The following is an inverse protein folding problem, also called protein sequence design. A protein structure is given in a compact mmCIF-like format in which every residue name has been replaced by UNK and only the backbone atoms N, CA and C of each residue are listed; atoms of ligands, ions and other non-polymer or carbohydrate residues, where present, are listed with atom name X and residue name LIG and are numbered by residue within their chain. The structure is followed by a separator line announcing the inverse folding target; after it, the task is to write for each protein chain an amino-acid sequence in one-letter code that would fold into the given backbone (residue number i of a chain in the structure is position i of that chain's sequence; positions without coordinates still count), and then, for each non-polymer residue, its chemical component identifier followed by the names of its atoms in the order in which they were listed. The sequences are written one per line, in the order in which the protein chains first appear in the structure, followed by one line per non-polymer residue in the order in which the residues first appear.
data_IF_134976160431
#
_entry.id   IF_134976160431
#
_cell.length_a   1.000
_cell.length_b   1.000
_cell.length_c   1.000
_cell.angle_alpha   90.00
_cell.angle_beta   90.00
_cell.angle_gamma   90.00
#
_symmetry.space_group_name_H-M   'P 1'
#
loop_
_entity.id
_entity.type
_entity.pdbx_description
1 polymer ?
#
# COMPACT_ATOMS: atom_id res chain seq x y z
N UNK A 1 17.98 -29.39 -6.67
CA UNK A 1 19.17 -28.47 -6.70
C UNK A 1 18.64 -27.71 -5.64
N UNK A 2 18.22 -27.68 -4.14
CA UNK A 2 17.65 -27.03 -3.13
C UNK A 2 18.93 -25.95 -2.57
N UNK A 3 18.38 -24.73 -2.79
CA UNK A 3 19.59 -23.75 -2.50
C UNK A 3 19.44 -23.82 -1.15
N UNK A 4 20.30 -23.81 -0.53
CA UNK A 4 20.55 -23.66 0.91
C UNK A 4 21.05 -22.04 1.06
N UNK A 5 20.95 -21.57 0.28
CA UNK A 5 21.84 -19.84 0.78
C UNK A 5 20.69 -18.74 1.00
N UNK A 6 19.37 -19.17 1.26
CA UNK A 6 18.17 -18.22 1.64
C UNK A 6 18.42 -17.70 2.81
N UNK A 7 18.86 -18.30 3.82
CA UNK A 7 18.90 -17.66 5.18
C UNK A 7 19.13 -16.80 5.76
N UNK A 8 18.65 -15.89 6.16
CA UNK A 8 19.14 -14.62 7.25
C UNK A 8 17.92 -14.52 8.25
N UNK A 9 19.20 -15.53 8.80
CA UNK A 9 18.59 -15.08 10.59
C UNK A 9 17.60 -16.22 11.15
N UNK A 10 17.19 -17.30 10.09
CA UNK A 10 15.51 -17.96 10.54
C UNK A 10 15.46 -18.81 11.43
N UNK A 11 16.60 -19.20 12.36
CA UNK A 11 17.87 -19.89 13.10
C UNK A 11 16.79 -20.04 14.66
N UNK A 12 16.54 -18.76 14.89
CA UNK A 12 15.74 -18.39 16.21
C UNK A 12 14.37 -18.03 16.10
N UNK A 13 13.92 -18.20 15.15
CA UNK A 13 12.04 -17.62 15.03
C UNK A 13 11.38 -19.01 15.36
N UNK A 14 10.21 -19.01 15.82
CA UNK A 14 9.45 -19.95 16.13
C UNK A 14 8.51 -20.24 14.21
N UNK A 15 8.63 -21.30 14.06
CA UNK A 15 7.96 -21.19 12.96
C UNK A 15 6.66 -21.82 12.91
N UNK A 16 5.96 -21.92 11.89
CA UNK A 16 4.64 -22.79 11.95
C UNK A 16 3.79 -22.87 10.01
N UNK A 17 2.89 -23.08 10.18
CA UNK A 17 2.43 -23.68 8.60
C UNK A 17 0.93 -23.04 8.41
N UNK A 18 0.88 -22.44 7.02
CA UNK A 18 -0.89 -22.11 6.95
C UNK A 18 -0.71 -23.13 5.61
N UNK A 19 -2.35 -22.72 5.15
CA UNK A 19 -2.37 -23.60 3.47
C UNK A 19 -2.45 -22.37 2.68
N UNK A 20 -1.78 -22.59 1.84
CA UNK A 20 -1.95 -21.80 0.22
C UNK A 20 -2.38 -22.61 -0.90
N UNK A 21 -3.79 -22.56 -1.54
CA UNK A 21 -4.20 -23.49 -2.34
C UNK A 21 -3.99 -24.63 -2.12
N UNK A 22 -4.44 -25.35 -1.01
CA UNK A 22 -4.24 -26.67 -0.61
C UNK A 22 -2.69 -27.02 -0.56
N UNK A 23 -1.91 -26.34 -0.31
CA UNK A 23 -0.52 -26.50 -0.06
C UNK A 23 0.16 -26.16 1.35
N UNK A 24 0.73 -26.68 1.83
CA UNK A 24 1.30 -26.13 3.22
C UNK A 24 2.24 -25.07 2.63
N UNK A 25 2.30 -24.11 3.80
CA UNK A 25 3.46 -22.81 3.08
C UNK A 25 3.69 -23.28 4.70
N UNK A 26 5.77 -22.78 5.01
CA UNK A 26 6.22 -22.37 6.21
C UNK A 26 6.03 -20.96 6.10
N UNK A 27 5.94 -20.57 7.60
CA UNK A 27 5.48 -19.30 8.23
C UNK A 27 7.04 -18.91 9.68
N UNK A 28 7.28 -17.78 9.46
CA UNK A 28 7.64 -17.86 10.95
C UNK A 28 7.00 -16.54 11.70
N UNK A 29 6.94 -16.18 13.38
CA UNK A 29 6.62 -15.16 13.75
C UNK A 29 7.02 -13.61 13.36
N UNK A 30 5.95 -13.01 13.28
CA UNK A 30 6.14 -12.03 12.57
C UNK A 30 6.13 -11.76 11.41
N UNK A 31 5.81 -12.72 10.68
CA UNK A 31 5.66 -13.00 9.16
C UNK A 31 4.28 -11.91 8.52
N UNK A 32 4.34 -11.77 7.60
CA UNK A 32 2.79 -11.60 7.03
C UNK A 32 2.38 -12.98 5.81
N UNK A 33 1.30 -12.90 5.79
CA UNK A 33 1.07 -14.18 4.47
C UNK A 33 1.23 -13.57 3.83
N UNK A 34 1.89 -12.62 3.23
CA UNK A 34 2.31 -11.94 1.77
C UNK A 34 4.17 -11.96 1.58
N UNK A 35 4.74 -12.25 3.39
CA UNK A 35 5.93 -12.14 2.99
C UNK A 35 6.52 -13.63 3.17
N UNK A 36 5.76 -14.71 3.64
CA UNK A 36 5.47 -16.04 3.79
C UNK A 36 6.05 -16.82 2.26
N UNK A 37 4.81 -15.99 1.70
CA UNK A 37 4.67 -16.33 0.22
C UNK A 37 5.61 -15.86 -0.82
N UNK A 38 5.88 -14.79 -0.50
CA UNK A 38 7.44 -14.85 -1.01
C UNK A 38 8.49 -15.33 -0.77
N UNK A 39 8.89 -15.42 0.15
CA UNK A 39 9.82 -16.61 0.48
C UNK A 39 9.28 -17.72 0.14
N UNK A 40 8.19 -18.34 0.08
CA UNK A 40 8.40 -19.87 -0.66
C UNK A 40 8.28 -19.99 -1.94
N UNK A 41 8.71 -18.44 -2.82
CA UNK A 41 9.00 -18.56 -3.94
C UNK A 41 7.25 -18.52 -4.89
N UNK A 42 6.02 -17.88 -4.01
CA UNK A 42 4.90 -17.23 -4.94
C UNK A 42 4.86 -16.13 -5.21
N UNK A 43 4.48 -15.58 -6.30
CA UNK A 43 5.05 -14.00 -6.87
C UNK A 43 4.00 -13.56 -7.25
N UNK A 44 2.83 -14.35 -7.88
CA UNK A 44 1.55 -14.20 -8.36
C UNK A 44 0.72 -14.15 -7.54
N UNK A 45 0.34 -12.86 -6.95
CA UNK A 45 -0.81 -12.79 -5.82
C UNK A 45 -2.59 -12.57 -6.18
N UNK A 46 -2.47 -12.24 -7.33
CA UNK A 46 -3.91 -11.91 -7.76
C UNK A 46 -3.72 -11.83 -9.47
N UNK A 47 -5.15 -11.33 -10.90
CA UNK A 47 -4.73 -11.16 -11.47
C UNK A 47 -5.91 -9.89 -11.44
N UNK A 48 -5.79 -9.14 -12.81
CA UNK A 48 -6.58 -7.69 -13.00
C UNK A 48 -7.99 -8.11 -13.93
N UNK A 49 -8.76 -7.63 -13.17
CA UNK A 49 -10.03 -7.75 -14.09
C UNK A 49 -10.51 -7.87 -15.15
N UNK A 50 -9.59 -6.87 -15.57
CA UNK A 50 -10.58 -6.95 -17.30
C UNK A 50 -9.25 -7.72 -18.49
N UNK A 51 -7.46 -7.92 -18.08
CA UNK A 51 -7.02 -8.56 -18.70
C UNK A 51 -6.24 -9.57 -18.35
N UNK A 52 -6.47 -9.92 -17.24
CA UNK A 52 -6.12 -10.60 -16.10
C UNK A 52 -4.79 -11.19 -16.28
N UNK A 53 -3.76 -9.86 -16.09
CA UNK A 53 -2.56 -9.78 -16.14
C UNK A 53 -2.05 -10.31 -14.52
N UNK A 54 -1.50 -11.15 -14.18
CA UNK A 54 -0.47 -11.07 -13.22
C UNK A 54 -0.35 -9.87 -12.53
N UNK A 55 -0.45 -9.93 -11.26
CA UNK A 55 0.07 -9.21 -9.88
C UNK A 55 0.70 -9.78 -8.57
N UNK A 56 1.34 -9.54 -8.27
CA UNK A 56 2.75 -9.35 -6.99
C UNK A 56 2.26 -8.62 -5.77
N UNK A 57 3.21 -8.55 -4.83
CA UNK A 57 3.59 -7.97 -4.02
C UNK A 57 3.92 -6.82 -4.90
N UNK A 58 3.28 -5.13 -4.42
CA UNK A 58 3.71 -3.82 -4.94
C UNK A 58 3.82 -2.81 -4.51
N UNK A 59 2.97 -2.89 -2.94
CA UNK A 59 2.72 -1.89 -2.20
C UNK A 59 3.97 -2.19 -0.70
N UNK A 60 3.50 -3.06 -0.36
CA UNK A 60 3.83 -3.90 1.40
C UNK A 60 3.06 -3.22 1.89
N UNK A 61 2.40 -2.12 2.14
CA UNK A 61 1.62 -1.81 2.91
C UNK A 61 0.48 -0.81 2.88
N UNK A 62 -0.48 -2.12 2.53
CA UNK A 62 -1.58 -2.13 2.35
C UNK A 62 -2.65 -0.97 1.43
N UNK A 63 -1.98 -0.33 0.51
CA UNK A 63 -2.17 0.87 0.03
C UNK A 63 -3.37 0.56 -1.40
N UNK A 64 -2.62 -1.04 -1.52
CA UNK A 64 -3.17 -1.59 -3.42
C UNK A 64 -3.55 -2.38 -2.96
N UNK A 65 -4.62 -3.17 -3.89
CA UNK A 65 -5.19 -4.15 -3.91
C UNK A 65 -4.54 -5.61 -4.68
N UNK A 66 -2.93 -5.17 -5.13
CA UNK A 66 -2.11 -6.74 -6.06
C UNK A 66 -2.07 -8.07 -5.18
N UNK A 67 -1.62 -8.08 -3.88
CA UNK A 67 -1.54 -8.74 -3.28
C UNK A 67 -3.06 -9.44 -2.16
N UNK A 68 -4.51 -9.20 -2.42
CA UNK A 68 -5.54 -9.52 -2.26
C UNK A 68 -5.73 -10.65 -2.41
N UNK A 69 -5.73 -11.52 -1.58
CA UNK A 69 -6.69 -12.86 -1.61
C UNK A 69 -7.82 -13.23 -0.59
N UNK A 70 -8.24 -14.52 -0.72
CA UNK A 70 -8.96 -14.97 0.44
C UNK A 70 -8.31 -15.26 1.65
N UNK A 71 -9.04 -15.13 2.79
CA UNK A 71 -7.97 -16.05 3.68
C UNK A 71 -9.39 -16.11 4.96
N UNK A 72 -9.37 -17.35 5.23
CA UNK A 72 -9.76 -17.73 6.08
C UNK A 72 -11.55 -17.87 5.38
N UNK A 73 -12.04 -17.98 4.17
CA UNK A 73 -13.00 -17.41 3.82
C UNK A 73 -13.39 -16.20 3.36
N UNK A 74 -12.88 -15.25 3.80
CA UNK A 74 -13.09 -13.78 3.60
C UNK A 74 -12.35 -13.54 2.45
N UNK A 75 -12.89 -12.64 1.70
CA UNK A 75 -12.37 -12.13 0.15
C UNK A 75 -11.87 -10.59 0.20
N UNK A 76 -10.49 -10.88 -0.45
CA UNK A 76 -10.34 -9.42 -0.59
C UNK A 76 -9.53 -9.09 0.09
N UNK A 77 -8.82 -9.49 1.15
CA UNK A 77 -8.04 -9.58 2.27
C UNK A 77 -6.69 -9.17 1.97
N UNK A 78 -5.87 -8.18 2.10
CA UNK A 78 -4.52 -7.04 1.83
C UNK A 78 -3.35 -8.40 2.87
N UNK A 79 -2.79 -9.35 1.94
CA UNK A 79 -1.94 -10.18 2.67
C UNK A 79 -0.73 -9.32 3.31
N UNK A 80 -0.56 -8.80 2.77
CA UNK A 80 0.90 -7.48 2.98
C UNK A 80 0.56 -7.00 4.46
N UNK A 81 -0.77 -7.06 5.09
CA UNK A 81 -1.37 -6.12 5.85
C UNK A 81 -1.57 -7.16 7.49
N UNK A 82 -2.06 -8.56 6.57
CA UNK A 82 -2.47 -10.05 7.35
C UNK A 82 -1.77 -10.47 7.94
N UNK A 83 -1.45 -10.50 9.08
CA UNK A 83 -0.05 -11.52 9.53
C UNK A 83 -0.49 -12.98 9.75
N UNK A 84 0.09 -13.55 9.47
CA UNK A 84 0.75 -15.22 9.35
C UNK A 84 0.09 -15.59 10.38
N UNK A 85 -0.41 -16.80 10.61
CA UNK A 85 -1.31 -17.77 11.65
C UNK A 85 -1.14 -19.23 11.15
N UNK A 86 -1.13 -20.00 12.39
CA UNK A 86 -0.74 -21.27 12.00
C UNK A 86 -2.82 -22.02 12.11
N UNK A 87 -2.41 -22.46 10.88
CA UNK A 87 -3.77 -23.44 10.21
C UNK A 87 -4.64 -22.51 9.43
N UNK A 88 -4.13 -21.16 9.48
CA UNK A 88 -4.94 -20.34 8.21
C UNK A 88 -4.81 -20.54 7.28
N UNK A 89 -6.58 -20.47 6.14
CA UNK A 89 -6.74 -21.28 4.84
C UNK A 89 -6.26 -19.83 4.04
N UNK A 90 -5.39 -20.04 3.14
CA UNK A 90 -5.16 -18.61 2.18
C UNK A 90 -5.18 -19.27 0.65
N UNK A 91 -6.76 -18.87 -0.18
CA UNK A 91 -6.66 -18.73 -1.66
C UNK A 91 -6.49 -17.78 -2.62
N UNK A 92 -5.90 -17.81 -3.52
CA UNK A 92 -5.53 -16.87 -4.69
C UNK A 92 -7.94 -16.67 -5.47
N UNK A 93 -7.53 -15.22 -5.95
CA UNK A 93 -9.31 -15.40 -6.12
C UNK A 93 -9.16 -14.79 -8.03
N UNK A 94 -9.72 -15.56 -9.02
CA UNK A 94 -9.75 -14.44 -10.22
C UNK A 94 -8.48 -15.23 -11.06
N UNK A 95 -8.50 -16.59 -10.86
CA UNK A 95 -8.08 -17.29 -12.38
C UNK A 95 -8.90 -18.64 -12.51
N UNK A 96 -8.79 -18.60 -14.08
CA UNK A 96 -9.26 -19.83 -14.21
C UNK A 96 -8.51 -20.77 -15.43
N UNK A 97 -8.38 -22.19 -15.19
CA UNK A 97 -9.10 -22.62 -14.01
C UNK A 97 -7.62 -22.55 -12.60
N UNK A 98 -7.01 -21.92 -12.82
CA UNK A 98 -5.98 -21.34 -11.51
C UNK A 98 -5.33 -20.05 -11.94
N UNK A 99 -4.64 -19.31 -10.77
CA UNK A 99 -4.35 -18.50 -10.99
C UNK A 99 -2.77 -18.31 -11.75
N UNK A 100 -2.14 -19.75 -11.86
CA UNK A 100 -1.03 -19.79 -12.15
C UNK A 100 -1.21 -19.70 -13.79
N UNK A 101 -2.32 -21.11 -14.22
CA UNK A 101 -2.43 -21.33 -15.38
C UNK A 101 -3.98 -20.64 -16.18
N UNK A 102 -3.56 -19.92 -16.06
CA UNK A 102 -5.12 -19.02 -16.58
C UNK A 102 -5.87 -18.70 -17.85
N UNK A 103 -6.32 -19.47 -18.06
CA UNK A 103 -7.00 -18.99 -19.88
C UNK A 103 -7.88 -17.77 -20.38
N UNK A 104 -8.46 -17.04 -19.24
CA UNK A 104 -8.67 -15.95 -19.44
C UNK A 104 -7.78 -14.81 -19.73
N UNK A 105 -6.00 -14.97 -18.91
CA UNK A 105 -5.24 -14.15 -19.40
C UNK A 105 -4.62 -14.19 -21.13
N UNK A 106 -5.23 -15.40 -22.52
CA UNK A 106 -5.64 -14.76 -23.37
C UNK A 106 -5.80 -13.26 -24.07
N UNK A 107 -7.11 -13.03 -22.63
CA UNK A 107 -7.36 -11.56 -23.48
C UNK A 107 -6.83 -10.62 -23.91
N UNK A 108 -5.39 -10.37 -22.69
CA UNK A 108 -4.52 -9.53 -22.77
C UNK A 108 -3.68 -9.78 -24.13
N UNK A 109 -3.99 -10.51 -25.29
CA UNK A 109 -2.96 -11.07 -26.43
C UNK A 109 -3.76 -10.37 -27.26
N UNK A 110 -5.39 -10.88 -27.31
CA UNK A 110 -6.24 -10.10 -28.09
C UNK A 110 -6.74 -8.71 -28.42
N UNK A 111 -6.78 -8.42 -27.50
CA UNK A 111 -7.33 -6.73 -26.80
C UNK A 111 -6.08 -6.47 -26.55
N UNK A 112 -4.85 -6.04 -27.15
CA UNK A 112 -3.54 -5.21 -26.88
C UNK A 112 -3.68 -3.91 -26.87
N UNK A 113 -4.88 -3.06 -27.30
CA UNK A 113 -4.53 -1.89 -26.98
C UNK A 113 -6.03 -1.22 -26.76
N UNK A 114 -6.54 -0.28 -25.83
CA UNK A 114 -7.63 0.78 -26.07
C UNK A 114 -9.20 -0.34 -26.39
N UNK A 115 -9.47 -1.45 -25.92
CA UNK A 115 -10.61 -2.29 -26.30
C UNK A 115 -11.60 -1.99 -25.19
N UNK A 116 -12.72 -0.86 -25.38
CA UNK A 116 -13.68 -0.27 -24.96
C UNK A 116 -14.97 -1.90 -25.05
N UNK A 117 -14.47 -2.25 -24.18
CA UNK A 117 -16.28 -3.45 -24.23
C UNK A 117 -17.09 -2.69 -23.77
N UNK A 118 -17.12 -1.40 -23.69
CA UNK A 118 -18.62 -0.98 -23.10
C UNK A 118 -19.81 -0.50 -24.10
N UNK A 119 -19.01 -0.31 -25.13
CA UNK A 119 -19.28 0.25 -26.41
C UNK A 119 -19.43 -0.08 -27.85
N UNK A 120 -18.42 -1.41 -27.72
CA UNK A 120 -18.07 -2.28 -28.51
C UNK A 120 -19.36 -3.08 -28.61
N UNK A 121 -19.88 -3.93 -27.27
CA UNK A 121 -20.71 -4.97 -26.90
C UNK A 121 -22.02 -4.29 -26.96
N UNK A 122 -22.77 -3.03 -27.05
CA UNK A 122 -23.84 -2.81 -26.66
C UNK A 122 -25.17 -2.71 -28.17
N UNK A 123 -24.49 -3.21 -29.12
CA UNK A 123 -24.93 -3.49 -30.61
C UNK A 123 -24.20 -5.10 -30.77
N UNK A 124 -25.22 -5.72 -31.31
CA UNK A 124 -26.77 -5.73 -31.36
C UNK A 124 -27.54 -5.98 -29.78
N UNK A 125 -28.82 -5.23 -29.43
CA UNK A 125 -28.92 -4.78 -28.24
C UNK A 125 -29.88 -6.44 -27.62
N UNK A 126 -29.95 -7.16 -28.19
CA UNK A 126 -30.27 -8.54 -28.29
C UNK A 126 -29.44 -9.51 -27.37
N UNK A 127 -28.11 -8.76 -27.34
CA UNK A 127 -26.93 -10.21 -27.06
C UNK A 127 -26.21 -9.13 -25.42
N UNK A 128 -26.90 -7.87 -25.37
CA UNK A 128 -26.28 -7.28 -24.09
C UNK A 128 -26.86 -7.99 -23.00
N UNK A 129 -27.99 -8.79 -22.47
CA UNK A 129 -27.99 -9.82 -21.44
C UNK A 129 -27.35 -11.20 -20.98
N UNK A 130 -26.50 -11.87 -22.42
CA UNK A 130 -25.92 -13.07 -22.62
C UNK A 130 -24.30 -12.02 -22.02
N UNK A 131 -24.02 -10.83 -22.90
CA UNK A 131 -22.94 -10.27 -22.61
C UNK A 131 -22.79 -9.88 -20.72
N UNK A 132 -23.78 -9.28 -20.48
CA UNK A 132 -23.56 -9.17 -18.76
C UNK A 132 -23.59 -10.28 -17.73
N UNK A 133 -24.02 -11.24 -18.67
CA UNK A 133 -24.04 -12.51 -17.59
C UNK A 133 -22.44 -12.97 -17.68
N UNK A 134 -21.81 -13.12 -18.85
CA UNK A 134 -20.32 -13.46 -18.76
C UNK A 134 -19.41 -12.49 -18.42
N UNK A 135 -19.48 -11.41 -18.46
CA UNK A 135 -18.92 -10.36 -18.03
C UNK A 135 -18.91 -10.21 -16.42
N UNK A 136 -20.01 -10.45 -15.74
CA UNK A 136 -20.07 -10.80 -14.41
C UNK A 136 -19.54 -11.98 -13.95
N UNK A 137 -19.32 -12.87 -14.46
CA UNK A 137 -18.78 -14.48 -14.62
C UNK A 137 -17.58 -14.30 -14.43
N UNK A 138 -17.00 -13.19 -15.36
CA UNK A 138 -15.22 -13.08 -15.56
C UNK A 138 -14.50 -11.91 -14.66
N UNK A 139 -15.27 -10.84 -15.01
CA UNK A 139 -15.39 -9.35 -13.65
C UNK A 139 -15.71 -9.67 -12.29
N UNK A 140 -16.05 -10.47 -11.88
CA UNK A 140 -16.37 -10.85 -10.35
C UNK A 140 -16.06 -12.46 -10.00
N UNK A 141 -14.61 -12.62 -10.34
CA UNK A 141 -14.23 -13.73 -9.28
C UNK A 141 -14.46 -14.01 -8.13
N UNK A 142 -14.81 -13.17 -7.01
CA UNK A 142 -14.48 -13.19 -5.98
C UNK A 142 -15.78 -13.32 -5.20
N UNK A 143 -15.79 -14.59 -4.89
CA UNK A 143 -17.32 -15.42 -4.02
C UNK A 143 -17.22 -14.37 -2.47
N UNK A 144 -18.49 -13.89 -2.48
CA UNK A 144 -19.37 -13.86 -1.05
C UNK A 144 -18.56 -14.42 -0.09
N UNK A 145 -18.44 -14.25 0.80
CA UNK A 145 -18.25 -15.42 1.96
C UNK A 145 -19.38 -16.26 2.11
N UNK A 146 -19.12 -17.42 2.84
CA UNK A 146 -20.27 -18.22 2.59
C UNK A 146 -20.94 -18.21 3.92
N UNK A 147 -20.69 -17.75 4.87
CA UNK A 147 -21.31 -17.49 5.82
C UNK A 147 -21.20 -15.85 6.19
N UNK A 148 -22.09 -15.26 6.51
CA UNK A 148 -21.72 -13.56 6.98
C UNK A 148 -20.71 -13.34 8.58
N UNK A 149 -19.95 -12.83 7.96
CA UNK A 149 -19.06 -12.44 9.35
C UNK A 149 -19.72 -11.47 10.05
N UNK A 150 -19.88 -11.99 11.39
CA UNK A 150 -20.06 -10.98 12.95
C UNK A 150 -19.13 -9.89 12.99
N UNK A 151 -19.29 -9.03 12.27
CA UNK A 151 -18.06 -8.07 12.15
C UNK A 151 -18.70 -7.52 14.07
N UNK A 152 -17.66 -7.62 14.52
CA UNK A 152 -17.77 -6.65 15.63
C UNK A 152 -18.48 -5.28 15.98
N UNK A 153 -19.06 -5.41 17.18
CA UNK A 153 -19.76 -3.76 17.21
C UNK A 153 -18.11 -2.74 17.25
N UNK A 154 -18.35 -1.96 16.66
CA UNK A 154 -17.33 -0.49 16.66
C UNK A 154 -17.51 0.34 18.19
N UNK A 155 -16.05 0.04 19.06
CA UNK A 155 -16.18 0.95 19.97
C UNK A 155 -16.79 2.41 19.39
N UNK A 156 -17.64 3.13 20.41
CA UNK A 156 -17.40 4.40 20.60
C UNK A 156 -16.35 5.28 21.42
N UNK A 157 -15.34 6.19 21.19
CA UNK A 157 -14.69 6.92 22.03
C UNK A 157 -14.77 8.43 22.03
N UNK A 158 -14.74 8.93 22.61
CA UNK A 158 -14.49 10.54 22.86
C UNK A 158 -13.03 10.56 23.07
N UNK A 159 -12.49 12.23 22.67
CA UNK A 159 -11.31 12.40 23.11
C UNK A 159 -11.42 14.07 22.54
N UNK A 160 -10.50 14.65 23.14
CA UNK A 160 -10.44 16.08 23.05
C UNK A 160 -9.81 16.52 21.68
N UNK A 161 -8.56 16.08 21.47
CA UNK A 161 -7.61 15.48 20.57
C UNK A 161 -7.41 14.15 19.63
N UNK A 162 -7.90 14.31 18.47
CA UNK A 162 -7.29 12.63 17.96
C UNK A 162 -6.56 13.27 16.64
N UNK A 163 -4.96 12.73 16.76
CA UNK A 163 -4.18 12.76 15.72
C UNK A 163 -3.66 11.82 14.98
N UNK A 164 -4.14 12.01 13.41
CA UNK A 164 -4.01 10.52 12.75
C UNK A 164 -2.83 11.15 11.94
N UNK A 165 -1.49 10.21 12.09
CA UNK A 165 0.05 9.82 11.36
C UNK A 165 0.50 10.09 12.91
N UNK A 166 1.92 9.14 13.51
CA UNK A 166 2.64 9.80 14.63
C UNK A 166 4.24 9.83 13.90
N UNK A 167 4.17 10.17 12.31
CA UNK A 167 5.48 10.88 12.04
C UNK A 167 6.26 11.74 12.54
N UNK A 168 6.82 12.78 11.76
CA UNK A 168 8.00 14.48 12.68
C UNK A 168 6.92 15.20 13.24
N UNK A 169 5.45 15.56 12.42
CA UNK A 169 4.64 16.63 13.03
C UNK A 169 4.02 16.15 13.83
N UNK A 170 3.15 14.62 13.83
CA UNK A 170 2.71 14.22 14.75
C UNK A 170 3.21 13.90 15.81
N UNK A 171 4.17 13.52 16.05
CA UNK A 171 5.39 13.59 17.25
C UNK A 171 5.79 14.50 17.73
N UNK A 172 5.39 16.26 16.71
CA UNK A 172 5.89 17.29 17.58
C UNK A 172 4.74 17.94 17.71
N UNK A 173 3.84 17.52 17.27
CA UNK A 173 1.94 17.62 17.83
C UNK A 173 2.45 17.21 19.18
N UNK A 174 2.12 15.95 19.20
CA UNK A 174 1.74 15.53 20.49
C UNK A 174 2.62 15.72 21.87
N UNK A 175 4.11 15.94 21.58
CA UNK A 175 4.77 16.71 22.76
C UNK A 175 4.50 17.96 22.66
N UNK A 176 3.98 18.41 21.98
CA UNK A 176 3.31 20.49 22.45
C UNK A 176 2.18 20.15 22.86
N UNK A 177 1.15 19.46 22.67
CA UNK A 177 -0.27 18.99 23.38
C UNK A 177 -0.17 18.78 24.67
N UNK A 178 0.70 17.55 24.74
CA UNK A 178 1.03 16.96 26.21
C UNK A 178 1.79 17.82 27.21
N UNK A 179 2.36 18.88 26.71
CA UNK A 179 3.16 20.24 27.19
C UNK A 179 2.33 21.35 27.83
N UNK A 180 1.10 21.20 27.18
CA UNK A 180 0.08 22.15 27.30
C UNK A 180 -0.88 21.44 28.17
N UNK A 181 -0.63 20.42 28.88
CA UNK A 181 -1.76 19.65 29.70
C UNK A 181 -3.04 18.58 28.77
N UNK A 182 -2.83 18.81 27.60
CA UNK A 182 -3.90 17.50 26.53
C UNK A 182 -3.34 16.80 26.27
N UNK A 183 -4.20 15.84 26.35
CA UNK A 183 -3.82 14.14 26.11
C UNK A 183 -4.29 14.09 25.10
N UNK A 184 -3.74 13.59 23.71
CA UNK A 184 -4.49 13.85 22.45
C UNK A 184 -4.43 12.16 21.97
N UNK A 185 -5.74 11.24 21.78
CA UNK A 185 -5.19 10.08 20.87
C UNK A 185 -4.89 10.27 20.01
N UNK A 186 -3.21 9.16 19.83
CA UNK A 186 -2.64 9.51 18.83
C UNK A 186 -2.44 8.08 17.54
N UNK A 187 -3.41 7.81 16.89
CA UNK A 187 -3.16 6.50 15.80
C UNK A 187 -2.08 6.75 14.45
N UNK A 188 -1.53 5.59 14.49
CA UNK A 188 -0.34 5.40 13.36
C UNK A 188 -0.47 3.95 12.98
N UNK A 189 -0.47 3.37 11.42
CA UNK A 189 -0.33 2.25 11.19
C UNK A 189 0.77 1.04 11.72
N UNK A 190 1.88 1.73 12.50
CA UNK A 190 2.44 0.79 13.11
C UNK A 190 2.76 1.09 14.70
N UNK A 191 1.90 1.46 15.36
CA UNK A 191 1.25 1.95 16.50
C UNK A 191 1.67 3.14 17.15
N UNK A 192 1.46 3.40 18.48
CA UNK A 192 2.16 4.28 18.92
C UNK A 192 2.22 3.78 20.32
N UNK A 193 3.02 4.62 21.74
CA UNK A 193 3.25 4.26 22.97
C UNK A 193 1.96 3.87 23.80
N UNK A 194 0.65 4.37 23.17
CA UNK A 194 -0.59 5.16 24.02
C UNK A 194 -1.48 3.86 23.48
N UNK A 195 -1.60 3.92 21.85
CA UNK A 195 -2.75 3.36 20.97
C UNK A 195 -1.63 2.40 19.98
N UNK A 196 -2.70 1.00 19.88
CA UNK A 196 -2.22 0.19 19.17
C UNK A 196 -1.86 0.28 17.62
N UNK A 197 -1.36 -0.30 16.40
CA UNK A 197 -1.49 0.20 15.58
C UNK A 197 -2.73 0.15 14.72
N UNK A 198 -3.40 0.92 13.96
CA UNK A 198 -4.20 1.29 13.58
C UNK A 198 -4.09 2.46 12.20
N UNK A 199 -5.16 1.97 11.30
CA UNK A 199 -5.32 2.63 10.69
C UNK A 199 -6.91 3.29 10.09
N UNK A 200 -6.86 4.99 10.11
CA UNK A 200 -7.70 5.77 10.09
C UNK A 200 -8.28 5.39 8.71
N UNK A 201 -9.59 5.08 8.22
CA UNK A 201 -10.11 4.55 7.27
C UNK A 201 -11.15 5.13 6.73
N UNK A 202 -11.92 6.06 7.76
CA UNK A 202 -13.12 6.57 7.01
C UNK A 202 -13.04 8.17 8.30
N UNK A 203 -13.73 9.23 7.29
CA UNK A 203 -14.42 10.34 8.04
C UNK A 203 -15.68 10.74 8.18
N UNK A 204 -16.54 10.74 8.75
CA UNK A 204 -17.77 10.23 9.16
C UNK A 204 -18.58 11.83 8.87
N UNK A 205 -20.17 11.90 7.95
CA UNK A 205 -20.90 13.42 8.05
C UNK A 205 -20.89 13.56 9.51
N UNK A 206 -20.73 13.19 11.04
CA UNK A 206 -21.19 13.49 12.48
C UNK A 206 -20.08 13.88 12.59
N UNK A 207 -18.49 13.81 12.15
CA UNK A 207 -17.52 14.57 12.56
C UNK A 207 -16.45 12.83 13.07
N UNK A 208 -17.13 12.24 13.44
CA UNK A 208 -16.35 10.49 13.81
C UNK A 208 -15.45 10.24 12.91
N UNK A 209 -14.40 9.59 13.35
CA UNK A 209 -13.17 9.15 12.38
C UNK A 209 -13.35 7.60 12.84
N UNK A 210 -13.26 6.68 11.52
CA UNK A 210 -12.99 5.40 11.47
C UNK A 210 -11.81 4.64 11.97
N UNK A 211 -11.25 4.58 13.36
CA UNK A 211 -10.41 3.71 13.54
C UNK A 211 -10.37 1.96 12.63
N UNK A 212 -9.59 1.72 12.37
CA UNK A 212 -9.45 0.04 12.24
C UNK A 212 -8.16 -0.65 12.84
N UNK A 213 -8.02 -1.28 13.86
CA UNK A 213 -7.25 -1.79 14.48
C UNK A 213 -7.11 -3.47 14.13
N UNK A 214 -5.79 -4.53 14.36
CA UNK A 214 -6.02 -6.01 14.27
C UNK A 214 -7.24 -6.46 15.40
N UNK A 215 -7.66 -6.08 16.14
CA UNK A 215 -8.60 -6.77 16.84
C UNK A 215 -9.98 -5.82 16.84
N UNK A 216 -10.15 -5.11 16.39
CA UNK A 216 -11.49 -4.47 16.14
C UNK A 216 -11.62 -3.38 15.50
N UNK A 217 -12.19 -2.55 15.35
CA UNK A 217 -12.58 -1.42 15.27
C UNK A 217 -13.20 -0.51 16.31
N UNK A 218 -12.76 1.18 16.25
CA UNK A 218 -13.51 2.41 17.01
C UNK A 218 -14.09 3.38 16.18
N UNK A 219 -14.55 4.12 16.80
CA UNK A 219 -15.47 5.40 15.80
C UNK A 219 -15.07 6.60 16.79
N UNK A 220 -14.11 7.18 17.07
CA UNK A 220 -13.93 8.14 17.52
C UNK A 220 -14.56 9.28 17.49
N UNK A 221 -14.97 10.18 18.21
CA UNK A 221 -15.21 12.15 18.17
C UNK A 221 -14.60 12.40 18.79
N UNK A 222 -13.71 13.21 18.25
CA UNK A 222 -12.83 14.46 18.84
C UNK A 222 -13.33 15.80 18.55
N UNK A 223 -12.75 16.31 19.66
CA UNK A 223 -13.36 18.23 19.53
C UNK A 223 -12.54 18.68 18.17
N UNK A 224 -11.13 18.37 18.22
CA UNK A 224 -10.06 18.59 17.14
C UNK A 224 -9.35 17.34 16.37
N UNK A 225 -9.44 17.67 15.30
CA UNK A 225 -8.77 16.33 14.46
C UNK A 225 -7.67 16.70 13.63
N UNK A 226 -6.23 16.28 14.00
CA UNK A 226 -5.09 17.02 13.49
C UNK A 226 -4.85 15.34 12.70
N UNK A 227 -4.84 16.28 11.04
CA UNK A 227 -3.98 15.06 10.02
C UNK A 227 -3.03 15.73 9.56
N UNK A 228 -1.64 14.70 10.31
CA UNK A 228 -0.68 14.51 10.09
C UNK A 228 -0.22 13.20 9.06
N UNK A 229 -0.76 12.85 8.57
CA UNK A 229 -0.68 11.67 7.51
C UNK A 229 0.05 11.73 6.40
N UNK A 230 0.94 12.47 6.41
CA UNK A 230 2.09 12.76 5.55
C UNK A 230 2.15 12.31 4.12
N UNK A 231 3.32 11.47 3.42
CA UNK A 231 3.49 11.37 2.14
C UNK A 231 3.44 10.04 1.94
N UNK A 232 3.19 9.55 1.06
CA UNK A 232 2.99 8.43 0.06
C UNK A 232 3.79 8.08 -1.04
N UNK A 233 4.99 7.28 -1.75
CA UNK A 233 5.37 7.42 -3.31
C UNK A 233 4.45 7.10 -4.02
N UNK A 234 4.61 7.34 -5.01
CA UNK A 234 3.47 7.23 -6.27
C UNK A 234 4.93 6.39 -7.07
N UNK A 235 3.62 5.75 -8.18
CA UNK A 235 4.33 4.85 -8.83
C UNK A 235 4.79 5.53 -10.16
N UNK A 236 5.62 4.99 -11.06
CA UNK A 236 6.31 5.23 -11.94
C UNK A 236 5.41 4.72 -12.87
N UNK A 237 4.94 5.54 -14.38
CA UNK A 237 4.69 5.23 -15.18
C UNK A 237 5.36 4.68 -16.06
N UNK A 238 5.20 3.07 -16.31
CA UNK A 238 6.80 2.60 -16.99
C UNK A 238 5.73 1.37 -17.70
N UNK A 239 5.44 1.16 -19.27
CA UNK A 239 5.22 -0.15 -19.67
C UNK A 239 5.38 -1.30 -18.79
N UNK A 240 4.32 -2.11 -18.49
CA UNK A 240 4.26 -3.52 -17.48
C UNK A 240 4.94 -3.42 -16.25
N UNK A 241 5.29 -2.21 -15.81
CA UNK A 241 5.38 -2.26 -13.96
C UNK A 241 3.83 -2.30 -13.17
N UNK A 242 3.01 -3.36 -13.67
CA UNK A 242 2.26 -3.95 -13.25
C UNK A 242 2.34 -5.51 -13.01
N UNK A 243 4.04 -5.83 -13.37
CA UNK A 243 4.15 -7.51 -13.26
C UNK A 243 4.62 -7.95 -11.83
N UNK A 244 3.95 -8.97 -11.77
CA UNK A 244 4.90 -9.36 -10.33
C UNK A 244 6.30 -9.29 -10.14
N UNK A 245 6.98 -9.12 -8.96
CA UNK A 245 8.69 -8.52 -9.29
C UNK A 245 8.76 -7.00 -9.65
N UNK A 246 8.04 -6.35 -9.86
CA UNK A 246 7.85 -4.77 -9.51
C UNK A 246 7.07 -4.65 -7.97
N UNK A 247 8.48 -3.88 -7.21
CA UNK A 247 7.70 -2.97 -6.33
C UNK A 247 8.28 -1.82 -6.01
N UNK A 248 7.59 -1.12 -5.06
CA UNK A 248 7.89 0.19 -4.35
C UNK A 248 8.59 0.03 -3.27
N UNK A 249 8.90 0.84 -3.01
CA UNK A 249 10.43 0.71 -1.85
C UNK A 249 9.55 0.10 -0.69
N UNK A 250 8.47 0.47 0.16
CA UNK A 250 8.06 0.00 0.65
C UNK A 250 7.61 -1.65 1.00
N UNK A 251 7.27 -2.17 0.18
CA UNK A 251 7.76 -3.01 -0.43
C UNK A 251 9.06 -3.98 -0.12
N UNK A 252 9.64 -3.28 -0.34
CA UNK A 252 11.39 -4.15 -0.44
C UNK A 252 11.61 -3.72 1.07
N UNK A 253 11.31 -2.96 2.25
CA UNK A 253 11.31 -3.14 3.30
C UNK A 253 10.59 -3.65 4.40
N UNK A 254 9.14 -3.90 3.87
CA UNK A 254 7.87 -5.07 4.11
C UNK A 254 8.70 -6.02 4.24
N UNK A 255 9.38 -6.64 3.13
CA UNK A 255 10.31 -7.79 2.81
C UNK A 255 11.72 -7.91 4.12
N UNK A 256 12.61 -6.95 3.73
CA UNK A 256 13.74 -7.15 4.19
C UNK A 256 13.67 -6.99 6.12
N UNK A 257 12.89 -6.04 6.29
CA UNK A 257 12.23 -6.34 7.90
C UNK A 257 12.09 -7.61 8.32
N UNK A 258 11.63 -8.39 7.48
CA UNK A 258 11.05 -10.26 7.89
C UNK A 258 11.81 -11.16 7.59
N UNK A 259 13.37 -10.53 7.28
CA UNK A 259 14.03 -11.38 6.85
C UNK A 259 13.74 -12.08 5.11
N UNK A 260 12.94 -11.25 4.73
CA UNK A 260 12.70 -11.90 3.16
C UNK A 260 13.26 -11.02 1.92
N UNK A 261 14.29 -11.84 1.23
CA UNK A 261 15.05 -11.19 0.15
C UNK A 261 14.31 -11.42 -1.01
N UNK A 262 13.94 -9.61 -1.56
CA UNK A 262 12.93 -9.37 -2.03
C UNK A 262 13.21 -9.98 -3.75
N UNK A 263 14.21 -10.50 -4.35
CA UNK A 263 14.62 -11.12 -5.75
C UNK A 263 16.11 -11.04 -5.56
N UNK A 264 16.54 -11.83 -6.98
CA UNK A 264 18.25 -12.00 -6.87
C UNK A 264 18.91 -10.69 -7.34
N UNK A 265 18.59 -10.22 -8.73
CA UNK A 265 18.68 -9.20 -9.15
C UNK A 265 17.91 -8.30 -9.78
N UNK A 266 18.11 -7.32 -9.07
CA UNK A 266 17.50 -5.78 -8.47
C UNK A 266 17.76 -4.80 -10.07
N UNK A 267 16.73 -4.49 -10.66
CA UNK A 267 16.84 -3.05 -11.31
C UNK A 267 16.07 -1.93 -10.29
N UNK A 268 16.85 -0.64 -10.46
CA UNK A 268 16.32 0.04 -9.13
C UNK A 268 16.34 1.50 -10.31
N UNK A 269 14.65 1.88 -10.57
CA UNK A 269 14.30 3.21 -11.46
C UNK A 269 13.96 4.33 -11.02
N UNK A 270 14.33 5.64 -10.99
CA UNK A 270 13.56 6.80 -10.74
C UNK A 270 14.76 7.08 -9.64
N UNK A 271 14.52 8.73 -8.99
CA UNK A 271 15.47 9.34 -8.17
C UNK A 271 14.63 9.79 -6.93
N UNK A 272 13.79 8.84 -6.30
CA UNK A 272 13.19 9.34 -5.42
C UNK A 272 14.00 9.55 -3.88
N UNK A 273 13.79 9.76 -2.82
CA UNK A 273 14.18 10.18 -1.73
C UNK A 273 15.13 9.16 -1.29
N UNK A 274 14.23 7.39 -1.12
CA UNK A 274 14.38 6.76 -0.84
C UNK A 274 15.58 6.12 -1.26
N UNK A 275 16.29 6.33 -2.27
CA UNK A 275 16.93 5.94 -3.37
C UNK A 275 17.75 4.80 -2.70
N UNK A 276 19.03 5.74 -2.12
CA UNK A 276 20.00 5.17 -0.91
C UNK A 276 19.79 3.66 -0.15
N UNK A 277 18.48 4.16 1.01
CA UNK A 277 18.16 3.27 1.59
C UNK A 277 17.45 2.06 0.63
N UNK A 278 16.85 2.02 -0.09
CA UNK A 278 16.31 0.74 -1.41
C UNK A 278 17.44 0.41 -1.13
N UNK A 279 18.57 0.68 -2.09
CA UNK A 279 19.77 0.09 -2.61
C UNK A 279 20.80 -0.49 -1.60
N UNK A 280 20.93 -0.06 -0.44
CA UNK A 280 21.86 -0.31 0.89
C UNK A 280 20.95 -1.86 1.50
N UNK A 281 19.51 -1.99 1.38
CA UNK A 281 18.64 -2.68 1.69
C UNK A 281 18.51 -3.66 1.06
N UNK A 282 19.02 -4.10 -0.15
CA UNK A 282 18.64 -4.93 -1.32
C UNK A 282 20.07 -5.66 -1.17
N UNK A 283 20.76 -4.85 -0.86
CA UNK A 283 22.44 -5.50 -1.03
C UNK A 283 22.56 -6.13 0.32
N UNK A 284 22.10 -5.48 1.57
CA UNK A 284 22.35 -6.14 2.58
C UNK A 284 20.83 -7.73 2.89
N UNK A 285 20.62 -7.59 2.02
CA UNK A 285 19.69 -8.91 1.61
C UNK A 285 19.98 -9.57 0.72
N UNK A 286 21.30 -9.61 0.51
CA UNK A 286 22.03 -10.97 -0.86
C UNK A 286 20.90 -10.03 -1.91
N UNK A 287 20.47 -9.05 -2.68
CA UNK A 287 20.42 -8.61 -3.75
C UNK A 287 21.43 -8.17 -4.91
N UNK A 288 21.70 -8.71 -5.43
CA UNK A 288 22.36 -7.74 -6.61
C UNK A 288 21.94 -6.84 -7.43
N UNK A 289 22.23 -5.53 -6.98
CA UNK A 289 22.12 -4.08 -8.15
C UNK A 289 22.32 -4.48 -8.90
N UNK A 290 21.61 -4.66 -10.24
CA UNK A 290 22.70 -4.83 -11.80
C UNK A 290 22.13 -3.20 -12.79
N UNK A 291 21.53 -2.99 -12.32
CA UNK A 291 20.78 -1.42 -13.03
C UNK A 291 20.47 -0.51 -11.73
N UNK A 292 20.61 1.02 -12.32
CA UNK A 292 20.38 1.42 -11.71
C UNK A 292 19.95 3.14 -12.30
N UNK A 293 18.80 3.01 -12.92
CA UNK A 293 18.06 4.19 -13.91
C UNK A 293 17.53 5.35 -12.86
N UNK A 294 17.93 6.13 -13.69
CA UNK A 294 17.62 7.13 -12.24
C UNK A 294 16.62 8.25 -13.23
N UNK A 295 16.96 7.86 -14.85
CA UNK A 295 16.15 9.14 -15.55
C UNK A 295 15.00 7.80 -16.12
N UNK A 296 13.57 7.61 -15.48
CA UNK A 296 12.77 6.88 -15.77
C UNK A 296 12.15 6.95 -17.33
N UNK A 297 12.42 7.88 -18.14
CA UNK A 297 12.01 8.33 -19.12
C UNK A 297 12.90 7.76 -20.30
N UNK A 298 14.01 7.15 -19.94
CA UNK A 298 14.97 6.30 -20.17
C UNK A 298 14.38 5.12 -20.72
N UNK A 299 13.44 4.70 -19.92
CA UNK A 299 12.79 2.83 -19.43
C UNK A 299 11.73 2.86 -20.26
N UNK A 300 12.21 1.88 -21.45
CA UNK A 300 11.30 1.53 -22.81
C UNK A 300 10.27 0.57 -22.15
N UNK A 301 10.31 -0.25 -21.45
CA UNK A 301 9.36 -1.43 -20.43
C UNK A 301 9.98 -2.25 -19.25
N UNK A 302 9.09 -2.98 -18.63
CA UNK A 302 9.69 -3.80 -17.64
C UNK A 302 9.30 -5.09 -18.62
N UNK A 303 10.17 -6.30 -19.01
CA UNK A 303 10.53 -7.75 -19.45
C UNK A 303 9.53 -8.46 -18.74
N UNK A 304 8.69 -9.19 -19.21
CA UNK A 304 7.98 -10.41 -18.25
C UNK A 304 7.14 -10.90 -19.35
N UNK A 305 6.10 -12.26 -18.80
CA UNK A 305 5.21 -12.49 -18.95
C UNK A 305 3.99 -12.75 -17.64
N UNK A 306 4.98 -14.11 -16.55
CA UNK A 306 4.21 -14.41 -15.28
C UNK A 306 4.96 -13.42 -14.12
N UNK A 307 6.31 -12.71 -14.49
CA UNK A 307 7.45 -12.12 -13.48
C UNK A 307 8.04 -11.22 -14.17
N UNK A 308 8.97 -10.83 -13.26
CA UNK A 308 9.63 -9.73 -14.49
C UNK A 308 11.01 -10.47 -14.57
N UNK A 309 11.09 -10.42 -16.13
CA UNK A 309 12.53 -11.00 -16.41
C UNK A 309 13.92 -10.11 -16.57
N UNK A 310 13.34 -8.85 -17.39
CA UNK A 310 14.56 -7.47 -17.52
C UNK A 310 13.74 -6.65 -17.72
N UNK A 311 14.95 -5.30 -17.55
CA UNK A 311 14.38 -4.26 -17.93
C UNK A 311 15.01 -3.54 -19.10
N UNK A 312 13.99 -2.97 -20.54
CA UNK A 312 14.51 -2.53 -21.53
C UNK A 312 14.42 -0.86 -21.70
N UNK A 313 15.90 -0.51 -21.58
CA UNK A 313 15.80 1.31 -21.42
C UNK A 313 16.80 1.56 -22.90
N UNK A 314 16.64 2.98 -22.79
CA UNK A 314 17.96 3.50 -23.68
C UNK A 314 19.20 3.88 -22.65
N UNK A 315 20.55 3.50 -23.62
CA UNK A 315 21.57 4.15 -23.29
C UNK A 315 21.47 5.57 -22.87
N UNK A 316 23.19 6.37 -22.80
CA UNK A 316 23.52 7.80 -22.60
C UNK A 316 23.24 8.26 -24.34
N UNK A 317 23.28 7.35 -25.03
CA UNK A 317 23.72 7.18 -26.59
C UNK A 317 22.55 7.18 -27.14
N UNK A 318 21.19 6.44 -26.50
CA UNK A 318 19.63 6.60 -27.31
C UNK A 318 19.43 4.79 -27.50
N UNK A 319 20.74 4.07 -27.59
CA UNK A 319 20.87 2.67 -27.76
C UNK A 319 19.80 1.83 -26.95
N UNK A 320 18.88 0.80 -27.34
CA UNK A 320 18.67 0.08 -26.37
C UNK A 320 19.54 -0.85 -25.70
N UNK A 321 19.42 -0.99 -24.50
CA UNK A 321 20.09 -1.78 -23.54
C UNK A 321 19.00 -2.55 -22.86
N UNK A 322 19.34 -3.70 -22.77
CA UNK A 322 17.95 -5.01 -22.01
C UNK A 322 19.59 -5.50 -20.39
N UNK A 323 19.04 -5.26 -19.51
CA UNK A 323 19.56 -5.69 -18.28
C UNK A 323 18.43 -6.89 -17.51
N UNK A 324 19.13 -8.31 -17.46
CA UNK A 324 17.84 -9.21 -16.89
C UNK A 324 18.12 -8.83 -15.63
N UNK A 325 16.71 -8.77 -15.22
CA UNK A 325 16.57 -8.97 -13.12
C UNK A 325 15.06 -9.74 -13.31
N UNK A 326 14.99 -10.10 -12.05
CA UNK A 326 14.00 -10.65 -11.26
C UNK A 326 13.05 -9.73 -10.80
N UNK A 327 13.78 -8.72 -10.25
CA UNK A 327 12.80 -7.22 -8.99
C UNK A 327 13.00 -6.15 -10.06
N UNK A 328 12.28 -5.48 -10.34
CA UNK A 328 12.45 -3.90 -10.12
C UNK A 328 11.58 -3.13 -9.22
N UNK A 329 12.47 -2.34 -8.82
CA UNK A 329 12.26 -1.13 -7.72
C UNK A 329 12.09 0.02 -8.67
N UNK A 330 10.60 0.80 -8.33
CA UNK A 330 10.10 1.85 -8.59
C UNK A 330 10.04 3.24 -7.93
N UNK A 331 11.45 4.00 -7.91
CA UNK A 331 11.45 4.97 -7.41
C UNK A 331 10.53 6.59 -7.62
N UNK A 332 9.66 6.17 -7.31
CA UNK A 332 8.50 7.97 -7.73
C UNK A 332 8.87 9.04 -6.85
N UNK A 333 7.98 10.04 -7.62
CA UNK A 333 7.40 11.31 -6.13
C UNK A 333 7.01 11.10 -4.66
N UNK A 334 7.12 11.54 -4.04
CA UNK A 334 6.54 11.46 -2.67
C UNK A 334 5.51 12.08 -2.61
N UNK A 335 4.40 12.15 -2.93
CA UNK A 335 3.23 12.81 -2.83
C UNK A 335 2.22 12.81 -1.28
N UNK A 336 1.77 14.38 -1.52
CA UNK A 336 0.87 14.38 0.04
C UNK A 336 -0.40 13.35 0.24
N UNK A 337 -0.27 12.22 1.15
CA UNK A 337 -1.47 11.34 1.54
C UNK A 337 -2.82 12.40 2.30
N UNK A 338 -3.53 13.00 1.22
CA UNK A 338 -5.17 13.71 1.28
C UNK A 338 -5.94 13.07 1.59
N UNK A 339 -6.01 11.79 1.28
CA UNK A 339 -7.64 10.98 1.58
C UNK A 339 -8.42 11.19 2.39
N UNK A 340 -8.01 11.01 3.33
CA UNK A 340 -8.63 11.12 4.98
C UNK A 340 -9.27 12.97 4.56
N UNK A 341 -8.42 13.53 4.37
CA UNK A 341 -8.98 15.30 4.24
C UNK A 341 -10.19 15.45 3.29
N UNK A 342 -9.76 14.39 2.06
CA UNK A 342 -11.03 14.59 0.89
C UNK A 342 -12.41 14.19 1.42
N UNK A 343 -12.20 12.73 2.28
CA UNK A 343 -13.28 12.39 2.82
C UNK A 343 -14.17 13.26 3.66
N UNK A 344 -13.19 13.83 4.67
CA UNK A 344 -13.60 15.36 5.50
C UNK A 344 -14.26 16.14 5.02
N UNK A 345 -13.91 16.77 3.64
CA UNK A 345 -14.31 17.65 3.12
C UNK A 345 -13.42 18.80 3.51
N UNK A 346 -12.23 19.00 3.40
CA UNK A 346 -11.18 20.12 3.73
C UNK A 346 -10.86 20.44 2.23
N UNK A 347 -10.67 21.68 2.25
CA UNK A 347 -10.34 22.68 0.86
C UNK A 347 -8.59 21.63 0.53
N UNK A 348 -8.33 21.59 -0.80
CA UNK A 348 -6.92 21.55 -1.07
C UNK A 348 -6.46 22.12 -2.00
N UNK A 349 -5.24 22.33 -2.16
CA UNK A 349 -4.36 23.22 -3.24
C UNK A 349 -3.34 22.64 -3.51
N UNK A 350 -3.07 23.00 -5.11
CA UNK A 350 -1.98 22.53 -5.52
C UNK A 350 -0.14 22.33 -5.14
N UNK A 351 0.50 21.90 -4.51
CA UNK A 351 1.94 22.02 -4.14
C UNK A 351 2.67 20.92 -5.30
N UNK A 352 3.41 22.07 -5.85
CA UNK A 352 4.14 20.93 -7.63
C UNK A 352 3.25 20.61 -8.17
N UNK A 353 3.51 19.58 -8.22
CA UNK A 353 2.85 18.48 -9.20
C UNK A 353 1.77 17.40 -8.73
N UNK A 354 1.40 17.60 -7.41
CA UNK A 354 0.10 16.80 -6.37
C UNK A 354 -0.49 17.93 -5.85
N UNK A 355 -1.19 17.12 -5.29
CA UNK A 355 -1.81 18.02 -3.78
C UNK A 355 -2.22 17.53 -2.61
N UNK A 356 -2.32 19.08 -1.63
CA UNK A 356 -1.73 19.21 -0.51
C UNK A 356 -3.11 19.83 0.25
N UNK A 357 -3.14 19.38 1.93
CA UNK A 357 -4.56 19.75 2.35
C UNK A 357 -4.22 21.06 2.34
N UNK A 358 -5.22 22.31 1.56
CA UNK A 358 -4.99 23.62 2.03
C UNK A 358 -5.35 24.10 3.86
N UNK A 359 -4.03 25.16 4.16
CA UNK A 359 -4.02 25.40 5.48
C UNK A 359 -3.60 26.24 5.35
N UNK A 360 -4.03 27.24 6.31
CA UNK A 360 -3.01 28.77 7.32
C UNK A 360 -1.84 28.27 7.55
N UNK A 361 -1.19 29.30 7.92
CA UNK A 361 0.03 29.70 8.73
C UNK A 361 0.01 28.38 9.73
N UNK A 362 -0.88 28.90 10.53
CA UNK A 362 -1.28 28.03 12.26
C UNK A 362 -1.49 26.66 11.85
N UNK A 363 -2.01 26.14 10.61
CA UNK A 363 -2.50 24.53 10.18
C UNK A 363 -3.95 24.23 10.30
N UNK A 364 -4.71 25.66 10.46
CA UNK A 364 -6.42 25.30 9.87
C UNK A 364 -6.57 25.30 9.09
N UNK A 365 -7.55 24.11 8.52
CA UNK A 365 -8.15 23.99 7.19
C UNK A 365 -9.09 24.52 6.83
N UNK A 366 -9.71 24.48 5.91
CA UNK A 366 -11.10 25.03 5.61
C UNK A 366 -12.44 24.01 6.67
N UNK A 367 -12.19 23.27 7.67
CA UNK A 367 -13.15 22.94 8.33
C UNK A 367 -12.79 23.21 9.65
N UNK A 368 -13.50 23.93 10.57
CA UNK A 368 -13.32 24.60 11.80
C UNK A 368 -12.43 23.81 13.26
N UNK A 369 -12.51 22.05 12.51
CA UNK A 369 -12.61 21.77 13.69
C UNK A 369 -10.95 20.46 13.28
N UNK A 370 -10.78 20.66 12.20
CA UNK A 370 -9.95 20.06 11.56
C UNK A 370 -8.82 20.67 10.87
N UNK A 371 -7.66 20.40 12.05
CA UNK A 371 -6.30 20.75 10.95
C UNK A 371 -5.02 19.77 10.32
N UNK A 372 -4.26 20.45 9.99
CA UNK A 372 -3.40 19.38 9.11
C UNK A 372 -1.67 20.05 9.90
N UNK A 373 -1.22 19.45 9.42
CA UNK A 373 0.68 19.51 9.41
C UNK A 373 1.48 18.86 8.58
N UNK A 374 2.84 19.05 8.43
CA UNK A 374 3.43 18.04 8.05
C UNK A 374 3.49 17.98 6.01
N UNK A 375 4.20 16.80 5.89
CA UNK A 375 3.94 17.42 4.20
C UNK A 375 2.39 16.50 3.95
N UNK A 376 1.37 16.30 4.71
CA UNK A 376 0.02 16.37 4.18
C UNK A 376 -0.49 17.62 3.91
N UNK A 377 0.01 18.48 4.11
CA UNK A 377 0.07 20.17 4.04
C UNK A 377 1.07 20.76 3.18
N UNK A 378 1.70 19.84 2.59
CA UNK A 378 3.35 20.50 1.73
C UNK A 378 4.42 21.06 2.31
N UNK A 379 4.49 20.94 3.57
CA UNK A 379 5.68 21.48 4.37
C UNK A 379 6.91 20.17 3.98
N UNK A 380 7.81 20.39 3.47
CA UNK A 380 8.96 19.70 3.03
C UNK A 380 10.37 20.60 4.06
N UNK A 381 10.67 19.16 4.15
CA UNK A 381 12.11 18.86 5.36
C UNK A 381 11.79 18.94 6.68
N UNK A 382 12.63 18.24 7.41
CA UNK A 382 11.84 17.95 8.73
C UNK A 382 11.88 19.13 9.51
N UNK A 383 13.02 20.09 9.28
CA UNK A 383 12.74 20.92 11.02
C UNK A 383 10.81 21.52 10.34
N UNK A 384 10.73 22.59 9.52
CA UNK A 384 9.58 22.79 8.64
C UNK A 384 8.44 21.76 9.26
N UNK A 385 8.52 20.60 8.93
CA UNK A 385 7.55 19.68 9.11
C UNK A 385 7.23 19.39 11.13
N UNK A 386 8.01 19.09 11.22
CA UNK A 386 8.22 19.21 13.02
C UNK A 386 7.81 21.13 13.26
N UNK A 387 7.99 21.83 12.77
CA UNK A 387 7.40 23.28 13.22
C UNK A 387 5.67 23.16 12.51
N UNK A 388 5.48 22.70 11.57
CA UNK A 388 4.32 22.93 11.33
C UNK A 388 3.32 22.19 12.39
N UNK A 389 3.63 21.21 12.61
CA UNK A 389 3.09 20.05 13.99
C UNK A 389 3.02 20.62 15.18
N UNK A 390 4.02 21.58 15.69
CA UNK A 390 3.91 22.54 16.97
C UNK A 390 3.11 23.43 16.79
N UNK A 391 3.49 24.16 15.68
CA UNK A 391 2.06 25.37 15.42
C UNK A 391 0.49 24.78 15.38
N UNK A 392 0.27 23.78 14.62
CA UNK A 392 -0.68 23.14 14.68
C UNK A 392 -1.74 22.66 15.98
N UNK A 393 -0.43 22.33 16.82
CA UNK A 393 -1.05 21.74 17.83
C UNK A 393 -1.38 23.18 19.32
N UNK A 394 -0.69 24.39 19.02
CA UNK A 394 -0.49 25.25 19.50
C UNK A 394 -2.10 26.02 19.23
N UNK A 395 -2.01 25.99 18.20
CA UNK A 395 -3.85 26.70 17.41
C UNK A 395 -4.85 25.53 17.89
N UNK A 396 -4.60 24.25 18.03
CA UNK A 396 -6.32 23.63 18.72
C UNK A 396 -6.10 23.96 20.13
N UNK A 397 -4.85 24.37 20.95
CA UNK A 397 -5.08 24.30 22.22
C UNK A 397 -5.84 25.86 22.34
N UNK A 398 -5.44 26.80 21.43
CA UNK A 398 -6.55 27.94 21.03
C UNK A 398 -7.59 28.01 21.14
N UNK A 399 -8.19 26.93 20.28
CA UNK A 399 -9.29 26.42 19.83
C UNK A 399 -10.31 26.12 21.19
N UNK A 400 -9.48 24.64 22.10
CA UNK A 400 -10.29 24.13 22.71
C UNK A 400 -10.49 25.08 24.16
N UNK A 401 -9.83 26.40 23.92
CA UNK A 401 -9.40 27.32 24.78
C UNK A 401 -8.53 26.88 26.38
N UNK A 402 -7.77 25.98 26.14
CA UNK A 402 -6.74 25.92 26.66
C UNK A 402 -5.54 26.56 26.96
N UNK A 403 -5.28 27.15 27.83
CA UNK A 403 -4.27 28.58 27.97
C UNK A 403 -3.22 27.78 28.72
#
# INVERSE_FOLDING_TARGET
MDSEDDRLDDEERLSFKFTFNGRPVKAYEGDSVASALVRSGVFVFSRSMKFHRPRGLRCGSSRCFSCAMRVNGVPGVRTCATRAESGMVVETEGGFPSIDNDLLSLMDHIFRREFDYQTRFIRPRFMVPLYHRIVRRIASPRRLPDEPEEYGQLESVDAEVLIVGHGISGTAATKRLRSMGISPIVTDRHGTDVFPPAVAFGFYEDGRVGLLTETGGFLVRAKAVLLATGRIESGLDIPNADLPGVMLPEAVDHLVSRGVRPGTRAAVIGDGELRTDVIEQLRTSGCSVVAEIRNHERVLRVVGRKRVRAVESLDAQGRKERRECDLVVLLGPMVPYVTLAQQAGCGLRVCGESWCIDVDKDGRTSLTEVFAAGSAAGFVGEGERAASGARAAEEISRYLGVR
#
